data_IF_719883115972
#
_entry.id   IF_719883115972
#
_cell.length_a   1.000
_cell.length_b   1.000
_cell.length_c   1.000
_cell.angle_alpha   90.00
_cell.angle_beta   90.00
_cell.angle_gamma   90.00
#
_symmetry.space_group_name_H-M   'P 1'
#
loop_
_entity.id
_entity.type
_entity.pdbx_description
1 polymer ?
#
# COMPACT_ATOMS: atom_id res chain seq x y z
N UNK A 1 14.95 -1.46 -4.13
CA UNK A 1 14.54 -0.02 -3.22
C UNK A 1 14.66 0.38 -2.06
N UNK A 2 15.34 -0.83 -1.61
CA UNK A 2 15.65 -0.58 0.27
C UNK A 2 17.43 -1.48 0.35
N UNK A 3 17.64 -0.65 1.48
CA UNK A 3 18.64 -2.19 2.03
C UNK A 3 18.39 -2.07 3.70
N UNK A 4 18.56 -3.56 4.10
CA UNK A 4 17.76 -3.39 5.39
C UNK A 4 19.63 -4.42 6.09
N UNK A 5 20.17 -5.14 5.45
CA UNK A 5 21.72 -5.71 5.53
C UNK A 5 22.79 -5.74 4.68
N UNK A 6 23.55 -5.50 4.67
CA UNK A 6 24.43 -5.73 3.46
C UNK A 6 25.92 -6.24 4.20
N UNK A 7 25.71 -7.17 3.76
CA UNK A 7 27.21 -8.72 4.49
C UNK A 7 26.88 -8.70 5.83
N UNK A 8 27.72 -8.20 6.92
CA UNK A 8 27.56 -8.12 8.71
C UNK A 8 26.67 -6.85 8.46
N UNK A 9 26.62 -5.69 8.03
CA UNK A 9 26.18 -4.45 8.15
C UNK A 9 24.71 -4.83 8.17
N UNK A 10 24.16 -4.20 10.02
CA UNK A 10 22.90 -4.09 9.86
C UNK A 10 22.42 -2.53 9.91
N UNK A 11 21.57 -1.94 8.86
CA UNK A 11 21.00 -0.89 8.43
C UNK A 11 19.52 -0.88 8.82
N UNK A 12 18.67 -1.68 9.63
CA UNK A 12 17.08 -1.39 9.88
C UNK A 12 17.04 -0.55 11.06
N UNK A 13 18.32 -0.20 11.51
CA UNK A 13 17.46 1.28 12.85
C UNK A 13 18.41 2.74 11.82
N UNK A 14 18.85 2.44 10.51
CA UNK A 14 19.61 3.84 10.06
C UNK A 14 18.34 4.74 9.13
N UNK A 15 18.78 5.97 9.16
CA UNK A 15 17.89 6.63 8.55
C UNK A 15 17.93 6.53 7.20
N UNK A 16 16.40 6.25 6.45
CA UNK A 16 16.33 6.07 4.89
C UNK A 16 17.42 6.70 4.09
N UNK A 17 17.85 7.60 4.34
CA UNK A 17 19.12 8.57 3.43
C UNK A 17 20.12 7.97 3.61
N UNK A 18 20.65 7.39 4.59
CA UNK A 18 21.90 6.74 4.86
C UNK A 18 21.47 5.34 4.23
N UNK A 19 20.63 5.06 4.73
CA UNK A 19 19.80 3.23 3.48
C UNK A 19 20.27 3.45 1.87
N UNK A 20 19.44 4.39 1.54
CA UNK A 20 19.45 4.93 -0.14
C UNK A 20 21.30 5.11 -0.57
N UNK A 21 21.73 5.96 0.52
CA UNK A 21 23.31 6.20 0.06
C UNK A 21 23.82 5.21 0.08
N UNK A 22 23.74 4.19 1.21
CA UNK A 22 24.55 2.84 0.90
C UNK A 22 24.31 1.94 0.15
N UNK A 23 22.99 1.53 -0.29
CA UNK A 23 22.24 0.89 -1.28
C UNK A 23 23.07 1.41 -2.83
N UNK A 24 23.10 2.18 -2.97
CA UNK A 24 23.60 2.98 -4.15
C UNK A 24 25.21 2.72 -4.41
N UNK A 25 26.18 3.26 -2.94
CA UNK A 25 27.70 3.33 -3.15
C UNK A 25 27.80 1.14 -3.48
N UNK A 26 27.01 0.38 -2.87
CA UNK A 26 27.44 -0.68 -3.03
C UNK A 26 26.57 -1.53 -4.20
N UNK A 27 25.71 -1.15 -4.48
CA UNK A 27 25.16 -1.19 -5.90
C UNK A 27 26.14 -1.28 -7.11
N UNK A 28 26.88 0.20 -6.93
CA UNK A 28 27.89 0.52 -7.96
C UNK A 28 28.98 -0.27 -8.23
N UNK A 29 29.30 -1.23 -7.53
CA UNK A 29 30.76 -2.21 -6.91
C UNK A 29 30.75 -3.43 -7.08
N UNK A 30 28.66 -3.55 -8.06
CA UNK A 30 28.88 -5.16 -7.82
C UNK A 30 29.46 -5.66 -9.23
N UNK A 31 30.07 -6.71 -9.33
CA UNK A 31 30.59 -7.20 -10.92
C UNK A 31 29.62 -7.13 -11.46
N UNK A 32 29.73 -6.90 -12.98
CA UNK A 32 29.22 -7.00 -13.92
C UNK A 32 28.63 -8.71 -14.42
N UNK A 33 29.61 -9.59 -14.10
CA UNK A 33 29.92 -11.02 -13.83
C UNK A 33 28.38 -11.04 -13.22
N UNK A 34 27.27 -11.86 -13.48
CA UNK A 34 26.34 -12.49 -12.59
C UNK A 34 26.90 -14.13 -12.85
N UNK A 35 25.73 -14.79 -11.89
CA UNK A 35 25.98 -16.33 -12.21
C UNK A 35 24.73 -17.01 -13.11
N UNK A 36 24.84 -17.90 -13.28
CA UNK A 36 23.64 -18.05 -14.35
C UNK A 36 22.42 -18.28 -14.01
N UNK A 37 22.12 -18.37 -13.05
CA UNK A 37 20.75 -18.48 -12.28
C UNK A 37 20.70 -17.20 -12.03
N UNK A 38 21.44 -16.35 -11.54
CA UNK A 38 20.98 -14.81 -10.67
C UNK A 38 20.43 -14.11 -11.53
N UNK A 39 19.09 -13.49 -11.26
CA UNK A 39 18.49 -12.78 -11.32
C UNK A 39 18.64 -11.61 -11.62
N UNK A 40 18.85 -10.51 -12.95
CA UNK A 40 19.02 -9.10 -12.85
C UNK A 40 19.03 -8.42 -11.43
N UNK A 41 19.67 -7.70 -10.78
CA UNK A 41 18.86 -6.89 -10.60
C UNK A 41 19.05 -5.69 -10.92
N UNK A 42 18.50 -4.51 -10.74
CA UNK A 42 17.89 -3.00 -11.55
C UNK A 42 17.84 -1.96 -9.81
N UNK A 43 19.24 -0.91 -9.63
CA UNK A 43 18.88 -0.15 -8.72
C UNK A 43 17.56 0.70 -9.04
N UNK A 44 16.58 1.17 -8.43
CA UNK A 44 15.49 2.27 -8.25
C UNK A 44 16.28 2.80 -6.75
N UNK A 45 16.43 4.15 -7.96
CA UNK A 45 17.23 5.26 -6.79
C UNK A 45 16.58 6.44 -6.17
N UNK A 46 16.85 6.55 -5.01
CA UNK A 46 15.99 7.55 -4.38
C UNK A 46 16.68 9.13 -4.41
N UNK A 47 15.54 9.76 -4.97
CA UNK A 47 15.81 11.47 -5.79
C UNK A 47 14.80 12.35 -4.58
N UNK A 48 15.83 13.28 -4.22
CA UNK A 48 15.19 14.39 -3.65
C UNK A 48 13.07 14.54 -4.25
N UNK A 49 12.38 14.92 -3.41
CA UNK A 49 10.85 15.30 -4.46
C UNK A 49 10.75 15.90 -5.10
N UNK A 50 11.52 16.92 -5.46
CA UNK A 50 11.20 18.39 -6.08
C UNK A 50 10.07 18.11 -7.64
N UNK A 51 9.45 19.33 -7.97
CA UNK A 51 8.82 19.44 -8.70
C UNK A 51 9.54 18.77 -9.85
N UNK A 52 10.53 18.80 -10.69
CA UNK A 52 11.47 18.83 -11.56
C UNK A 52 11.97 17.05 -11.91
N UNK A 53 12.01 16.42 -10.59
CA UNK A 53 12.53 15.47 -10.58
C UNK A 53 11.12 14.29 -10.73
N UNK A 54 10.28 15.13 -10.33
CA UNK A 54 8.80 14.33 -10.32
C UNK A 54 8.21 14.73 -11.79
N UNK A 55 8.20 15.60 -11.99
CA UNK A 55 7.46 15.54 -13.54
C UNK A 55 8.38 14.84 -14.57
N UNK A 56 10.03 14.62 -14.36
CA UNK A 56 10.79 13.39 -14.78
C UNK A 56 10.41 12.66 -14.95
N UNK A 57 10.75 11.73 -13.65
CA UNK A 57 10.09 10.70 -13.24
C UNK A 57 8.56 10.58 -13.61
N UNK A 58 7.56 11.22 -13.46
CA UNK A 58 6.32 10.85 -14.32
C UNK A 58 6.45 10.40 -15.94
N UNK A 59 7.07 11.12 -16.72
CA UNK A 59 7.18 11.24 -17.82
C UNK A 59 7.91 10.19 -18.34
N UNK A 60 9.63 9.92 -18.06
CA UNK A 60 10.78 9.52 -18.41
C UNK A 60 10.26 7.26 -18.39
N UNK A 61 10.35 7.13 -19.55
CA UNK A 61 10.77 5.33 -19.80
C UNK A 61 12.19 5.09 -18.89
N UNK A 62 12.04 4.13 -18.25
CA UNK A 62 12.68 3.78 -17.33
C UNK A 62 13.25 2.17 -17.62
N UNK A 63 12.79 1.59 -18.41
CA UNK A 63 13.15 0.61 -19.02
C UNK A 63 12.05 -0.61 -18.52
N UNK A 64 10.99 -0.14 -17.33
CA UNK A 64 10.35 -1.04 -16.49
C UNK A 64 8.83 -0.23 -16.30
N UNK A 65 7.90 -1.18 -16.55
CA UNK A 65 6.06 -0.24 -16.23
C UNK A 65 6.42 0.13 -14.66
N UNK A 66 6.25 1.49 -14.74
CA UNK A 66 5.68 1.83 -13.55
C UNK A 66 4.52 1.84 -12.76
N UNK A 67 4.27 1.74 -11.37
CA UNK A 67 2.89 1.72 -10.79
C UNK A 67 2.34 2.97 -10.12
N UNK A 68 3.91 3.36 -9.31
CA UNK A 68 3.64 4.10 -8.37
C UNK A 68 4.91 4.82 -7.91
N UNK A 69 4.85 6.06 -7.55
CA UNK A 69 5.86 6.65 -6.53
C UNK A 69 5.67 6.21 -5.10
N UNK A 70 6.91 6.21 -4.60
CA UNK A 70 7.12 5.86 -3.15
C UNK A 70 7.90 7.01 -2.75
N UNK A 71 7.21 7.71 -1.74
CA UNK A 71 7.70 8.75 -1.03
C UNK A 71 8.02 8.39 0.56
N UNK A 72 9.48 8.19 0.91
CA UNK A 72 10.30 8.24 1.74
C UNK A 72 10.69 9.28 2.50
N UNK A 73 10.39 9.74 3.93
CA UNK A 73 11.25 10.50 4.48
C UNK A 73 12.19 10.05 5.00
N UNK A 74 13.52 11.50 4.75
CA UNK A 74 14.84 11.36 4.82
C UNK A 74 15.40 10.27 6.31
N UNK A 75 15.06 10.93 7.31
CA UNK A 75 15.22 10.39 8.96
C UNK A 75 14.16 9.32 9.02
N UNK A 76 13.40 8.69 8.25
CA UNK A 76 12.47 7.47 8.08
C UNK A 76 13.54 6.47 8.52
N UNK A 77 13.20 5.69 9.75
CA UNK A 77 13.79 4.34 10.24
C UNK A 77 13.03 3.29 9.24
N UNK A 78 13.33 2.25 9.04
CA UNK A 78 12.75 1.30 8.97
C UNK A 78 11.53 0.40 9.88
N UNK A 79 10.58 0.44 9.62
CA UNK A 79 9.49 -0.28 10.57
C UNK A 79 9.27 -1.60 10.17
N UNK A 80 9.89 -2.64 10.93
CA UNK A 80 8.93 -3.82 11.18
C UNK A 80 8.15 -4.24 11.88
N UNK A 81 7.88 -3.57 12.95
CA UNK A 81 6.51 -4.19 13.79
C UNK A 81 5.34 -3.75 13.58
N UNK A 82 5.23 -2.47 12.64
CA UNK A 82 4.01 -2.14 12.24
C UNK A 82 3.81 -1.82 10.93
N UNK A 83 2.48 -2.36 10.69
CA UNK A 83 1.95 -2.50 8.76
C UNK A 83 1.74 -1.30 8.15
N UNK A 84 1.97 -0.12 9.14
CA UNK A 84 2.07 0.92 8.13
C UNK A 84 2.76 1.83 8.55
N UNK A 85 3.37 3.04 8.09
CA UNK A 85 4.11 4.46 8.80
C UNK A 85 3.43 5.50 7.94
N UNK A 86 3.75 6.51 8.36
CA UNK A 86 3.55 8.12 7.78
C UNK A 86 4.65 8.57 6.98
N UNK A 87 5.71 7.94 7.91
CA UNK A 87 7.05 8.41 7.42
C UNK A 87 7.11 7.70 5.69
N UNK A 88 6.72 6.79 5.00
CA UNK A 88 6.59 6.39 3.93
C UNK A 88 5.06 6.17 3.60
N UNK A 89 4.81 7.17 2.46
CA UNK A 89 3.87 7.30 1.21
C UNK A 89 3.74 6.46 0.28
N UNK A 90 2.72 6.04 -0.23
CA UNK A 90 2.43 5.65 -1.91
C UNK A 90 1.54 6.56 -2.66
N UNK A 91 1.94 7.06 -3.73
CA UNK A 91 0.85 7.64 -4.64
C UNK A 91 0.81 6.72 -6.15
N UNK A 92 -0.03 7.15 -6.78
CA UNK A 92 -0.27 6.25 -8.06
C UNK A 92 -1.61 6.75 -8.91
N UNK A 93 -1.26 6.85 -10.23
CA UNK A 93 -2.88 7.37 -11.15
C UNK A 93 -2.68 6.16 -12.05
N UNK A 94 -4.07 6.63 -12.73
CA UNK A 94 -4.02 5.77 -13.93
C UNK A 94 -2.81 5.58 -15.45
N UNK A 95 -2.43 6.93 -15.03
CA UNK A 95 -0.92 6.65 -15.92
C UNK A 95 0.19 5.88 -15.91
N UNK A 96 0.37 5.83 -13.95
CA UNK A 96 1.62 4.81 -13.70
C UNK A 96 0.85 3.93 -13.57
N UNK A 97 -0.23 3.38 -12.78
CA UNK A 97 -0.70 2.21 -12.69
C UNK A 97 -1.87 1.52 -13.29
N UNK A 98 -1.55 0.40 -14.05
CA UNK A 98 -2.24 -0.52 -14.33
C UNK A 98 -3.39 -1.00 -13.29
N UNK A 99 -3.08 -1.21 -12.07
CA UNK A 99 -4.21 -1.25 -11.12
C UNK A 99 -3.92 -0.18 -9.90
N UNK A 100 -4.61 0.83 -10.54
CA UNK A 100 -5.17 2.10 -9.34
C UNK A 100 -5.67 1.52 -8.80
N UNK A 101 -7.05 0.94 -9.21
CA UNK A 101 -8.19 0.53 -7.98
C UNK A 101 -7.96 -1.05 -8.51
N UNK A 102 -8.31 -2.14 -7.12
CA UNK A 102 -8.20 -3.56 -7.18
C UNK A 102 -9.72 -4.14 -8.06
N UNK A 103 -8.96 -4.10 -9.41
CA UNK A 103 -9.89 -5.16 -10.36
C UNK A 103 -9.88 -6.38 -10.35
N UNK A 104 -10.73 -7.17 -11.05
CA UNK A 104 -10.78 -8.83 -10.92
C UNK A 104 -9.51 -9.39 -12.21
N UNK A 105 -9.66 -8.29 -13.16
CA UNK A 105 -9.48 -8.61 -14.27
C UNK A 105 -7.45 -8.70 -14.57
N UNK A 106 -6.71 -9.10 -15.37
CA UNK A 106 -5.56 -8.96 -15.51
C UNK A 106 -5.19 -7.52 -16.54
N UNK A 107 -5.94 -7.26 -17.03
CA UNK A 107 -5.65 -5.49 -17.76
C UNK A 107 -6.05 -4.11 -16.62
N UNK A 108 -6.61 -4.54 -15.45
CA UNK A 108 -6.84 -3.54 -14.79
C UNK A 108 -8.41 -2.85 -15.36
N UNK A 109 -9.03 -3.27 -16.37
CA UNK A 109 -10.09 -2.25 -16.68
C UNK A 109 -11.57 -2.82 -15.92
N UNK A 110 -11.96 -3.97 -16.03
CA UNK A 110 -13.05 -4.29 -15.17
C UNK A 110 -13.36 -3.70 -13.87
N UNK A 111 -14.22 -2.17 -13.61
CA UNK A 111 -14.08 -2.05 -12.30
C UNK A 111 -15.35 -2.90 -11.34
N UNK A 112 -14.91 -3.69 -10.38
CA UNK A 112 -16.08 -4.29 -9.34
C UNK A 112 -17.27 -3.84 -9.21
N UNK A 113 -18.40 -3.65 -9.07
CA UNK A 113 -19.60 -2.83 -8.87
C UNK A 113 -19.37 -2.25 -7.46
N UNK A 114 -18.46 -2.94 -6.16
CA UNK A 114 -18.42 -2.58 -5.01
C UNK A 114 -16.68 -2.66 -4.70
N UNK A 115 -16.75 -2.02 -3.87
CA UNK A 115 -15.49 -2.20 -3.49
C UNK A 115 -14.95 -2.80 -2.27
N UNK A 116 -14.06 -3.65 -2.78
CA UNK A 116 -13.30 -4.67 -1.83
C UNK A 116 -12.31 -4.21 -1.10
N UNK A 117 -12.06 -4.58 0.33
CA UNK A 117 -11.34 -3.92 1.23
C UNK A 117 -11.23 -5.29 2.24
N UNK A 118 -9.65 -5.10 2.95
CA UNK A 118 -8.98 -6.18 3.71
C UNK A 118 -8.96 -5.37 4.98
N UNK A 119 -10.16 -5.89 6.07
CA UNK A 119 -10.20 -5.46 7.37
C UNK A 119 -10.01 -6.27 8.30
N UNK A 120 -9.01 -6.52 9.96
CA UNK A 120 -8.97 -6.81 10.44
C UNK A 120 -10.49 -7.43 11.28
N UNK A 121 -10.94 -8.39 11.71
CA UNK A 121 -12.05 -8.40 12.67
C UNK A 121 -11.30 -8.55 14.11
N UNK A 122 -12.10 -7.81 14.70
CA UNK A 122 -11.96 -7.57 16.67
C UNK A 122 -13.26 -7.91 17.13
N UNK A 123 -13.34 -8.10 18.37
CA UNK A 123 -14.40 -8.64 19.61
C UNK A 123 -15.35 -7.28 18.95
N UNK A 124 -16.39 -8.23 19.72
CA UNK A 124 -17.50 -7.70 19.13
C UNK A 124 -18.40 -7.19 17.72
N UNK A 125 -17.40 -7.56 17.05
CA UNK A 125 -17.35 -7.32 15.35
C UNK A 125 -17.44 -6.46 14.80
N UNK A 126 -16.09 -5.99 15.58
CA UNK A 126 -15.48 -4.50 15.22
C UNK A 126 -14.47 -5.18 13.94
N UNK A 127 -14.56 -3.67 13.02
CA UNK A 127 -13.81 -3.80 11.83
C UNK A 127 -13.10 -2.84 11.60
N UNK A 128 -11.39 -3.34 12.04
CA UNK A 128 -9.85 -2.15 12.34
C UNK A 128 -9.41 -2.13 10.59
N UNK A 129 -8.61 -0.71 10.26
CA UNK A 129 -7.72 -0.84 9.48
C UNK A 129 -6.47 -1.44 10.03
N UNK A 130 -4.80 -1.16 9.03
CA UNK A 130 -4.00 -1.08 9.34
C UNK A 130 -3.66 -0.41 10.35
N UNK A 131 -3.86 0.85 10.18
CA UNK A 131 -2.99 1.84 11.23
C UNK A 131 -4.20 1.92 11.99
N UNK A 132 -5.08 1.05 12.69
CA UNK A 132 -5.91 0.76 13.77
C UNK A 132 -7.05 1.85 14.15
N UNK A 133 -7.60 2.10 12.67
CA UNK A 133 -8.86 3.05 12.78
C UNK A 133 -10.44 1.77 13.07
N UNK A 134 -11.54 1.82 13.70
CA UNK A 134 -11.90 1.25 13.60
C UNK A 134 -13.03 1.75 13.09
N UNK A 135 -13.43 1.13 11.94
CA UNK A 135 -14.22 1.89 10.15
C UNK A 135 -15.50 1.23 10.16
N UNK A 136 -15.90 -0.31 10.89
CA UNK A 136 -17.46 -0.20 10.84
C UNK A 136 -17.57 -1.78 12.06
N UNK A 137 -18.39 -1.77 12.14
CA UNK A 137 -18.92 -2.93 13.21
C UNK A 137 -20.25 -3.78 12.58
N UNK A 138 -19.88 -5.22 12.44
CA UNK A 138 -20.90 -6.19 11.65
C UNK A 138 -21.78 -6.63 12.94
N UNK A 139 -22.93 -6.45 11.87
CA UNK A 139 -24.60 -6.95 12.99
C UNK A 139 -24.39 -8.50 13.38
N UNK A 140 -24.56 -8.46 14.41
CA UNK A 140 -24.95 -9.91 14.92
C UNK A 140 -25.24 -11.07 14.05
N UNK A 141 -25.96 -11.15 12.89
CA UNK A 141 -26.09 -12.01 12.17
C UNK A 141 -24.53 -11.89 10.70
N UNK A 142 -24.16 -10.56 10.85
CA UNK A 142 -22.97 -10.56 10.01
C UNK A 142 -21.79 -10.85 10.46
N UNK A 143 -21.61 -11.10 11.61
CA UNK A 143 -20.67 -11.32 12.66
C UNK A 143 -20.71 -12.78 13.07
N UNK A 144 -21.58 -13.91 12.97
CA UNK A 144 -22.26 -15.76 12.29
C UNK A 144 -21.61 -16.04 10.99
N UNK A 145 -22.15 -14.91 10.43
CA UNK A 145 -21.50 -15.41 8.81
C UNK A 145 -19.98 -15.34 8.65
N UNK A 146 -19.27 -14.39 9.08
CA UNK A 146 -18.21 -13.56 9.06
C UNK A 146 -17.14 -15.06 9.88
N UNK A 147 -17.99 -16.10 11.25
CA UNK A 147 -17.16 -16.98 12.07
C UNK A 147 -17.21 -17.60 10.83
N UNK A 148 -17.92 -18.32 10.15
CA UNK A 148 -18.50 -19.42 9.61
C UNK A 148 -17.06 -19.60 8.68
N UNK A 149 -17.35 -18.05 7.63
CA UNK A 149 -16.00 -18.08 6.38
C UNK A 149 -14.51 -18.52 6.80
N UNK A 150 -14.59 -17.91 8.38
CA UNK A 150 -12.89 -18.11 9.33
C UNK A 150 -12.90 -19.75 9.34
N UNK A 151 -14.32 -21.09 8.83
CA UNK A 151 -14.06 -22.16 9.25
C UNK A 151 -13.89 -22.46 10.88
N UNK A 152 -14.59 -21.92 12.29
CA UNK A 152 -13.79 -22.08 13.12
C UNK A 152 -12.42 -21.86 13.77
N UNK A 153 -11.84 -21.34 13.04
CA UNK A 153 -10.41 -20.28 13.28
C UNK A 153 -10.92 -18.82 14.01
N UNK A 154 -11.83 -18.82 14.57
CA UNK A 154 -13.22 -17.49 14.93
C UNK A 154 -12.37 -16.96 15.77
N UNK A 155 -13.03 -15.45 16.00
CA UNK A 155 -12.52 -14.44 16.35
C UNK A 155 -11.65 -14.20 17.72
N UNK A 156 -11.21 -14.95 18.05
CA UNK A 156 -10.04 -14.89 19.34
C UNK A 156 -9.49 -14.99 18.85
N UNK A 157 -8.79 -14.85 17.67
CA UNK A 157 -7.77 -14.71 16.63
C UNK A 157 -7.89 -13.16 16.50
N UNK A 158 -6.80 -12.32 15.68
CA UNK A 158 -7.01 -11.86 14.47
C UNK A 158 -7.10 -11.87 12.86
N UNK A 159 -7.99 -12.09 13.21
CA UNK A 159 -8.70 -12.42 11.95
C UNK A 159 -8.73 -11.39 10.83
N UNK A 160 -8.05 -11.90 9.34
CA UNK A 160 -8.32 -11.04 8.39
C UNK A 160 -9.44 -10.95 7.35
N UNK A 161 -10.74 -10.08 7.20
CA UNK A 161 -11.20 -10.66 6.30
C UNK A 161 -11.35 -9.04 5.03
N UNK A 162 -12.00 -10.46 3.83
CA UNK A 162 -12.29 -9.28 2.59
C UNK A 162 -13.68 -9.18 3.05
N UNK A 163 -14.00 -7.98 2.90
CA UNK A 163 -15.53 -7.33 2.58
C UNK A 163 -15.56 -6.47 1.84
N UNK A 164 -16.76 -6.73 1.16
CA UNK A 164 -17.31 -5.47 0.04
C UNK A 164 -17.76 -4.52 1.04
N UNK A 165 -18.05 -2.99 0.46
CA UNK A 165 -18.60 -2.17 1.05
C UNK A 165 -18.88 -1.13 0.27
N UNK A 166 -20.67 -0.64 0.47
CA UNK A 166 -21.20 -0.06 -0.20
C UNK A 166 -21.20 1.70 -0.13
N UNK A 167 -20.31 2.32 0.95
CA UNK A 167 -19.62 3.90 0.63
C UNK A 167 -18.59 3.83 1.64
N UNK A 168 -17.81 4.87 1.42
CA UNK A 168 -16.51 5.31 2.43
C UNK A 168 -17.12 6.73 2.51
N UNK A 169 -17.37 7.12 4.17
CA UNK A 169 -17.50 8.24 4.84
C UNK A 169 -16.00 8.66 5.42
N UNK A 170 -15.50 9.60 4.22
CA UNK A 170 -14.05 9.99 4.69
C UNK A 170 -14.04 11.03 5.90
N UNK A 171 -15.16 11.72 6.21
CA UNK A 171 -14.78 12.59 7.18
C UNK A 171 -14.90 12.01 8.38
N UNK A 172 -16.22 11.14 8.63
CA UNK A 172 -16.65 10.06 10.09
C UNK A 172 -15.16 9.22 9.88
N UNK A 173 -14.71 8.96 8.92
CA UNK A 173 -13.83 7.32 8.50
C UNK A 173 -14.42 6.34 9.00
N UNK A 174 -15.67 6.25 8.16
CA UNK A 174 -16.54 5.02 8.45
C UNK A 174 -16.76 4.48 7.33
N UNK A 175 -17.21 2.93 7.00
CA UNK A 175 -17.65 2.16 5.86
C UNK A 175 -18.80 1.91 6.24
N UNK A 176 -19.79 1.91 5.23
CA UNK A 176 -21.30 1.43 5.37
C UNK A 176 -21.24 0.57 4.35
N UNK A 177 -22.47 0.08 4.83
CA UNK A 177 -22.75 -1.62 3.98
C UNK A 177 -22.00 -2.89 3.81
N UNK A 178 -21.27 -2.52 4.73
CA UNK A 178 -19.73 -3.89 5.21
C UNK A 178 -20.65 -5.09 5.03
N UNK A 179 -19.79 -5.91 4.45
CA UNK A 179 -20.25 -7.78 3.95
C UNK A 179 -19.23 -8.04 4.06
N UNK A 180 -18.81 -8.84 4.87
CA UNK A 180 -17.64 -10.21 5.27
C UNK A 180 -18.18 -10.95 3.73
N UNK A 181 -16.95 -11.15 2.86
CA UNK A 181 -16.96 -12.17 1.79
C UNK A 181 -16.38 -13.70 1.75
N UNK A 182 -14.92 -13.11 2.35
CA UNK A 182 -14.42 -13.94 2.58
C UNK A 182 -13.41 -14.20 3.67
N UNK A 183 -12.34 -15.19 4.49
CA UNK A 183 -11.49 -14.91 5.02
C UNK A 183 -10.24 -14.96 4.26
N UNK A 184 -9.12 -13.93 4.67
CA UNK A 184 -8.22 -13.96 4.26
C UNK A 184 -6.77 -14.63 4.86
N UNK A 185 -6.61 -15.95 4.07
CA UNK A 185 -5.20 -16.57 4.70
C UNK A 185 -4.16 -15.80 4.95
N UNK A 186 -3.04 -15.99 6.18
CA UNK A 186 -1.91 -15.30 6.51
C UNK A 186 -0.99 -15.37 5.81
N UNK A 187 -0.69 -16.47 4.89
CA UNK A 187 0.24 -16.98 3.54
C UNK A 187 -0.41 -15.63 2.36
N UNK A 188 -1.48 -15.13 2.32
CA UNK A 188 -1.69 -14.35 1.28
C UNK A 188 -1.75 -12.91 1.74
N UNK A 189 -1.78 -13.00 2.96
CA UNK A 189 -1.60 -11.23 3.33
C UNK A 189 -1.28 -11.39 5.06
N UNK A 190 -0.74 -10.22 5.38
CA UNK A 190 -0.27 -10.30 6.80
C UNK A 190 -1.12 -9.22 7.09
N UNK A 191 -1.59 -8.09 6.80
CA UNK A 191 -2.03 -7.27 7.28
C UNK A 191 -3.61 -6.66 6.64
N UNK A 192 -4.07 -5.74 7.34
CA UNK A 192 -5.40 -5.36 7.08
C UNK A 192 -4.93 -4.20 5.84
N UNK A 193 -6.19 -3.11 5.04
CA UNK A 193 -6.19 -2.32 4.12
C UNK A 193 -5.59 -1.25 5.16
N UNK A 194 -5.00 -0.13 4.73
CA UNK A 194 -4.57 1.28 6.07
C UNK A 194 -5.76 1.65 5.22
N UNK A 195 -6.42 3.12 5.88
CA UNK A 195 -7.84 3.83 6.05
C UNK A 195 -7.23 4.88 4.84
N UNK A 196 -5.89 5.16 4.45
CA UNK A 196 -5.23 5.92 3.39
C UNK A 196 -5.40 5.16 1.93
N UNK A 197 -5.37 3.90 1.73
CA UNK A 197 -5.53 2.53 0.56
C UNK A 197 -7.04 2.64 0.29
N UNK A 198 -8.14 2.85 1.47
CA UNK A 198 -9.39 2.82 1.32
C UNK A 198 -9.89 3.93 0.61
N UNK A 199 -9.69 4.88 1.56
CA UNK A 199 -9.86 6.06 0.30
C UNK A 199 -9.29 6.37 -1.03
N UNK A 200 -8.07 6.30 -1.39
CA UNK A 200 -7.63 6.36 -2.37
C UNK A 200 -8.33 5.25 -3.28
N UNK A 201 -8.37 4.54 -2.85
CA UNK A 201 -9.20 3.36 -4.17
C UNK A 201 -10.61 4.14 -4.43
N UNK A 202 -11.38 4.74 -3.11
CA UNK A 202 -12.94 4.86 -3.03
C UNK A 202 -12.83 6.64 -4.02
N UNK A 203 -12.17 7.45 -4.11
CA UNK A 203 -11.71 8.86 -4.95
C UNK A 203 -11.45 8.54 -6.20
N UNK A 204 -10.47 7.45 -6.56
CA UNK A 204 -10.68 6.57 -7.77
C UNK A 204 -11.65 6.29 -8.48
N UNK A 205 -12.45 5.52 -8.01
CA UNK A 205 -13.69 4.54 -8.21
C UNK A 205 -14.68 5.75 -8.66
N UNK A 206 -15.25 6.92 -7.73
CA UNK A 206 -15.94 8.18 -8.06
C UNK A 206 -15.49 8.93 -9.18
N UNK A 207 -14.02 8.98 -9.77
CA UNK A 207 -13.58 9.82 -10.39
C UNK A 207 -13.15 11.77 -9.97
N UNK A 208 -13.61 11.52 -8.29
CA UNK A 208 -12.87 12.90 -7.90
C UNK A 208 -11.86 12.17 -7.49
N UNK A 209 -11.00 12.22 -8.08
CA UNK A 209 -9.15 12.34 -8.24
C UNK A 209 -8.83 13.55 -7.76
N UNK A 210 -9.42 14.78 -8.32
CA UNK A 210 -8.79 15.98 -8.25
C UNK A 210 -7.98 16.70 -7.24
N UNK A 211 -8.12 16.16 -6.30
CA UNK A 211 -7.12 16.44 -4.95
C UNK A 211 -6.18 15.26 -4.58
N UNK A 212 -6.45 14.06 -5.27
CA UNK A 212 -5.33 13.05 -5.73
C UNK A 212 -4.45 13.02 -6.77
N UNK A 213 -4.58 13.74 -7.75
CA UNK A 213 -4.20 13.98 -9.24
C UNK A 213 -2.63 14.74 -8.94
N UNK A 214 -2.02 14.02 -9.80
CA UNK A 214 -0.57 14.36 -10.37
C UNK A 214 0.01 15.92 -10.37
N UNK A 215 -1.40 16.70 -10.89
CA UNK A 215 -1.58 18.00 -10.57
C UNK A 215 -1.23 18.68 -9.31
N UNK A 216 -1.93 17.95 -8.56
CA UNK A 216 -2.24 18.32 -7.12
C UNK A 216 -0.73 17.68 -6.25
N UNK A 217 -0.49 16.55 -7.23
CA UNK A 217 1.11 16.56 -6.26
C UNK A 217 2.22 17.76 -6.43
N UNK A 218 2.35 17.97 -7.92
CA UNK A 218 3.27 18.64 -7.70
C UNK A 218 2.63 19.86 -7.76
N UNK A 219 1.43 20.64 -7.24
CA UNK A 219 1.38 22.02 -6.39
C UNK A 219 1.98 21.69 -5.30
N UNK A 220 1.55 20.52 -4.14
CA UNK A 220 2.17 20.52 -3.07
C UNK A 220 3.85 20.25 -2.83
N UNK A 221 4.95 19.75 -4.01
CA UNK A 221 5.82 19.91 -4.10
C UNK A 221 6.57 21.19 -4.37
N UNK A 222 5.65 21.98 -4.77
CA UNK A 222 6.14 23.03 -5.19
C UNK A 222 6.24 24.53 -3.78
N UNK A 223 5.63 23.86 -2.95
CA UNK A 223 5.50 24.65 -1.33
C UNK A 223 4.24 25.23 -1.31
N UNK A 224 3.21 25.11 -2.56
CA UNK A 224 1.87 25.73 -2.51
C UNK A 224 1.10 25.21 -2.07
#
# INVERSE_FOLDING_TARGET
MDVLVWGDVDLATAEAECRMFWLESRFAELPEWRPRRARPLHLVSATPATQEALARAYQSDVGYVKDSFQFVHREGHYCISEPVTPLVLMWRDRQLSRYVVDTPDQEGKVLPERQAVVLELRGGGRLRTADHCIVAQLSEEGLVHAQGLAHGKGPKSKALLRCEVSSVDIMARQLAGVHAVAHVAARSRVWADSWGRIVFQHLHRQGEAGAISFDALMGIASGN
#
